data_IF_308221666535
#
_entry.id   IF_308221666535
#
_cell.length_a   1.000
_cell.length_b   1.000
_cell.length_c   1.000
_cell.angle_alpha   90.00
_cell.angle_beta   90.00
_cell.angle_gamma   90.00
#
_symmetry.space_group_name_H-M   'P 1'
#
loop_
_entity.id
_entity.type
_entity.pdbx_description
1 polymer ?
#
# COMPACT_ATOMS: atom_id res chain seq x y z
N UNK A 1 -25.10 22.37 -7.72
CA UNK A 1 -25.50 21.46 -6.99
C UNK A 1 -23.84 21.47 -5.89
N UNK A 2 -24.34 21.57 -4.50
CA UNK A 2 -22.83 21.83 -3.55
C UNK A 2 -22.88 19.68 -3.36
N UNK A 3 -21.31 19.51 -3.23
CA UNK A 3 -20.46 18.21 -3.87
C UNK A 3 -20.05 17.78 -2.19
N UNK A 4 -20.11 16.53 -1.88
CA UNK A 4 -19.59 16.48 -0.62
C UNK A 4 -18.42 15.96 -0.76
N UNK A 5 -17.65 15.89 0.61
CA UNK A 5 -15.89 15.67 0.40
C UNK A 5 -15.60 14.73 -0.40
N UNK A 6 -16.63 13.38 -0.52
CA UNK A 6 -16.01 12.32 -0.93
C UNK A 6 -16.22 12.45 -2.41
N UNK A 7 -17.52 13.28 -3.18
CA UNK A 7 -17.64 13.33 -4.61
C UNK A 7 -16.64 14.03 -5.25
N UNK A 8 -16.14 15.74 -4.42
CA UNK A 8 -15.20 16.34 -4.39
C UNK A 8 -13.80 15.63 -4.76
N UNK A 9 -13.24 15.02 -3.76
CA UNK A 9 -11.89 13.83 -4.06
C UNK A 9 -12.65 12.88 -4.76
N UNK A 10 -13.23 12.45 -5.43
CA UNK A 10 -13.97 11.22 -6.48
C UNK A 10 -13.56 12.08 -7.84
N UNK A 11 -14.28 12.94 -7.72
CA UNK A 11 -14.27 13.80 -9.08
C UNK A 11 -13.17 14.17 -9.39
N UNK A 12 -11.53 14.59 -8.41
CA UNK A 12 -10.69 14.86 -8.86
C UNK A 12 -9.84 13.98 -9.57
N UNK A 13 -9.85 12.70 -9.04
CA UNK A 13 -9.18 11.82 -9.32
C UNK A 13 -9.01 10.98 -10.27
N UNK A 14 -10.39 11.15 -10.99
CA UNK A 14 -10.56 10.61 -12.61
C UNK A 14 -9.72 10.98 -13.53
N UNK A 15 -9.27 10.13 -13.74
CA UNK A 15 -8.52 10.00 -14.98
C UNK A 15 -8.95 9.87 -16.56
N UNK A 16 -9.59 8.79 -16.10
CA UNK A 16 -10.10 8.17 -17.47
C UNK A 16 -11.76 7.71 -17.22
N UNK A 17 -12.92 7.85 -17.84
CA UNK A 17 -14.23 7.52 -18.08
C UNK A 17 -14.62 7.11 -19.51
N UNK A 18 -14.97 5.53 -19.50
CA UNK A 18 -15.96 5.21 -20.82
C UNK A 18 -16.77 5.21 -20.68
N UNK A 19 -17.86 4.78 -21.27
CA UNK A 19 -19.66 4.46 -21.04
C UNK A 19 -19.80 3.23 -21.13
N UNK A 20 -20.46 2.60 -19.32
CA UNK A 20 -20.31 1.80 -18.99
C UNK A 20 -19.49 0.97 -18.56
N UNK A 21 -18.33 1.81 -18.00
CA UNK A 21 -16.90 0.97 -17.18
C UNK A 21 -16.99 1.87 -15.84
N UNK A 22 -16.04 0.97 -14.95
CA UNK A 22 -15.98 2.09 -14.11
C UNK A 22 -14.86 2.87 -14.13
N UNK A 23 -14.65 4.08 -13.52
CA UNK A 23 -13.86 5.22 -13.91
C UNK A 23 -12.65 4.90 -13.41
N UNK A 24 -11.39 5.13 -14.12
CA UNK A 24 -9.88 4.86 -13.89
C UNK A 24 -9.57 5.98 -12.91
N UNK A 25 -9.46 5.96 -11.58
CA UNK A 25 -8.83 6.68 -10.82
C UNK A 25 -7.07 7.09 -10.47
N UNK A 26 -6.83 8.28 -10.13
CA UNK A 26 -5.87 8.42 -9.83
C UNK A 26 -4.91 8.04 -8.63
N UNK A 27 -4.26 7.13 -8.34
CA UNK A 27 -3.67 6.82 -6.65
C UNK A 27 -2.48 7.30 -6.60
N UNK A 28 -2.44 8.39 -5.25
CA UNK A 28 -1.39 8.80 -4.43
C UNK A 28 -0.51 8.63 -3.86
N UNK A 29 -1.29 7.53 -3.33
CA UNK A 29 -0.30 6.38 -2.02
C UNK A 29 -0.59 5.21 -2.43
N UNK A 30 0.26 4.53 -2.50
CA UNK A 30 -0.07 2.90 -2.48
C UNK A 30 0.96 2.50 -1.00
N UNK A 31 0.50 1.84 -0.05
CA UNK A 31 0.99 1.60 0.45
C UNK A 31 0.70 -0.38 0.86
N UNK A 32 1.64 -0.76 0.92
CA UNK A 32 2.14 -2.45 0.84
C UNK A 32 2.68 -3.38 2.11
N UNK A 33 2.49 -4.31 2.13
CA UNK A 33 2.75 -4.97 3.74
C UNK A 33 2.99 -6.65 2.90
N UNK A 34 3.84 -7.52 4.19
CA UNK A 34 4.52 -8.08 3.93
C UNK A 34 3.40 -9.23 3.35
N UNK A 35 1.92 -9.41 3.52
CA UNK A 35 1.24 -10.46 3.34
C UNK A 35 0.18 -10.63 2.22
N UNK A 36 0.19 -9.10 1.37
CA UNK A 36 -0.90 -9.58 0.09
C UNK A 36 -0.10 -8.93 -0.99
N UNK A 37 0.92 -7.79 -0.74
CA UNK A 37 2.26 -7.41 -1.99
C UNK A 37 3.28 -8.63 -2.65
N UNK A 38 3.51 -9.79 -1.84
CA UNK A 38 4.95 -10.62 -2.63
C UNK A 38 3.71 -11.64 -3.82
N UNK A 39 2.75 -11.71 -4.33
CA UNK A 39 1.98 -12.00 -5.75
C UNK A 39 1.89 -10.74 -6.54
N UNK A 40 1.85 -9.88 -5.85
CA UNK A 40 1.34 -8.38 -7.04
C UNK A 40 3.14 -8.45 -7.41
N UNK A 41 4.22 -8.31 -6.71
CA UNK A 41 5.42 -8.13 -7.52
C UNK A 41 5.66 -9.56 -8.26
N UNK A 42 5.41 -10.56 -7.84
CA UNK A 42 5.64 -11.78 -8.89
C UNK A 42 5.24 -11.80 -10.29
N UNK A 43 3.47 -10.78 -10.17
CA UNK A 43 2.50 -10.24 -11.60
C UNK A 43 3.33 -9.78 -12.30
N UNK A 44 4.14 -8.44 -11.59
CA UNK A 44 4.62 -7.43 -12.37
C UNK A 44 6.10 -8.47 -12.78
N UNK A 45 6.57 -8.68 -11.97
CA UNK A 45 8.32 -9.30 -12.56
C UNK A 45 7.58 -10.78 -13.50
N UNK A 46 6.93 -11.02 -13.89
CA UNK A 46 6.23 -12.35 -14.79
C UNK A 46 6.21 -11.60 -16.23
N UNK A 47 5.56 -10.60 -15.88
CA UNK A 47 5.00 -9.41 -17.40
C UNK A 47 6.27 -8.49 -17.46
N UNK A 48 7.24 -8.77 -17.02
CA UNK A 48 8.27 -7.74 -17.25
C UNK A 48 7.87 -6.32 -16.99
N UNK A 49 7.06 -5.67 -15.89
CA UNK A 49 6.58 -4.53 -15.29
C UNK A 49 7.47 -3.72 -14.43
N UNK A 50 7.84 -2.65 -14.28
CA UNK A 50 8.34 -1.78 -13.23
C UNK A 50 7.01 -1.42 -12.47
N UNK A 51 7.13 -1.26 -11.00
CA UNK A 51 6.90 -0.37 -9.87
C UNK A 51 6.47 0.99 -11.19
N UNK A 52 5.21 1.52 -11.09
CA UNK A 52 5.14 2.43 -11.83
C UNK A 52 5.62 4.47 -11.31
N UNK A 53 5.31 4.12 -10.23
CA UNK A 53 5.86 5.15 -9.01
C UNK A 53 6.78 4.89 -7.44
N UNK A 54 7.37 4.05 -7.65
CA UNK A 54 8.08 3.56 -6.65
C UNK A 54 8.35 4.53 -5.45
N UNK A 55 8.75 5.76 -6.06
CA UNK A 55 8.50 7.37 -4.30
C UNK A 55 6.93 7.31 -4.05
N UNK A 56 6.06 6.68 -4.39
CA UNK A 56 4.35 7.03 -4.08
C UNK A 56 4.07 5.39 -3.66
N UNK A 57 5.17 4.45 -3.45
CA UNK A 57 4.74 3.15 -3.03
C UNK A 57 5.86 2.97 -1.66
N UNK A 58 4.86 2.69 -0.33
CA UNK A 58 5.31 2.92 0.82
C UNK A 58 5.04 1.01 1.17
N UNK A 59 6.06 0.65 1.77
CA UNK A 59 6.30 -0.68 2.70
C UNK A 59 6.72 -0.92 3.77
N UNK A 60 5.86 -1.60 4.81
CA UNK A 60 6.03 -1.95 6.22
C UNK A 60 6.35 -3.06 6.42
N UNK A 61 6.18 -3.73 7.48
CA UNK A 61 5.91 -5.12 8.14
C UNK A 61 5.28 -4.86 9.31
N UNK A 62 4.21 -5.38 9.85
CA UNK A 62 3.27 -5.43 10.73
C UNK A 62 2.08 -6.48 10.97
N UNK A 63 1.58 -7.48 10.11
CA UNK A 63 1.24 -8.53 10.40
C UNK A 63 1.95 -9.77 11.00
N UNK A 64 2.80 -10.36 10.66
CA UNK A 64 4.03 -11.39 10.75
C UNK A 64 4.86 -11.28 11.93
N UNK A 65 4.76 -9.60 12.42
CA UNK A 65 6.22 -9.24 13.35
C UNK A 65 5.75 -10.40 14.46
N UNK A 66 7.01 -10.86 15.03
CA UNK A 66 7.10 -11.57 16.46
C UNK A 66 6.62 -10.55 17.43
N UNK A 67 5.19 -10.69 18.51
CA UNK A 67 5.37 -9.50 19.61
C UNK A 67 6.47 -9.66 20.48
N UNK A 68 7.23 -9.89 20.81
CA UNK A 68 8.52 -10.49 21.29
C UNK A 68 10.07 -10.48 21.15
N UNK A 69 10.16 -10.07 19.96
CA UNK A 69 11.52 -10.28 19.09
C UNK A 69 11.57 -9.52 17.96
N UNK A 70 11.99 -8.25 17.63
CA UNK A 70 12.29 -7.90 16.17
C UNK A 70 13.52 -9.25 15.35
N UNK A 71 13.45 -9.99 15.62
CA UNK A 71 14.13 -11.54 15.00
C UNK A 71 13.34 -11.91 14.17
N UNK A 72 13.60 -11.84 12.83
CA UNK A 72 12.73 -12.71 11.60
C UNK A 72 12.76 -13.82 11.99
N UNK A 73 14.07 -14.65 12.24
CA UNK A 73 13.97 -15.64 12.71
C UNK A 73 12.98 -16.40 13.73
N UNK A 74 12.37 -15.41 14.78
CA UNK A 74 11.33 -15.82 15.94
C UNK A 74 9.76 -16.08 14.98
N UNK A 75 9.37 -15.46 13.84
CA UNK A 75 8.33 -15.94 13.33
C UNK A 75 8.34 -17.25 12.88
N UNK A 76 6.98 -17.65 12.74
CA UNK A 76 6.59 -18.96 11.96
C UNK A 76 7.58 -19.02 9.98
N UNK A 77 7.79 -20.29 9.94
CA UNK A 77 8.16 -20.23 8.36
C UNK A 77 7.78 -19.26 7.13
N UNK A 78 6.43 -19.78 7.59
CA UNK A 78 5.17 -19.10 5.90
C UNK A 78 5.87 -17.04 6.60
N UNK A 79 5.47 -17.03 7.65
CA UNK A 79 5.54 -15.40 7.92
C UNK A 79 7.42 -14.88 7.66
N UNK A 80 8.26 -15.50 8.18
CA UNK A 80 9.53 -15.30 7.57
C UNK A 80 9.83 -15.13 6.27
N UNK A 81 8.89 -16.11 5.06
CA UNK A 81 9.04 -15.98 3.94
C UNK A 81 8.45 -14.58 3.40
N UNK A 82 7.21 -14.63 4.12
CA UNK A 82 6.66 -13.21 3.82
C UNK A 82 7.29 -12.09 3.97
N UNK A 83 8.00 -11.70 4.78
CA UNK A 83 8.60 -10.59 5.22
C UNK A 83 9.89 -11.06 4.58
N UNK A 84 10.69 -11.73 3.98
CA UNK A 84 12.02 -11.98 3.10
C UNK A 84 11.39 -11.83 1.70
N UNK A 85 10.66 -11.72 1.78
CA UNK A 85 10.10 -11.46 0.13
C UNK A 85 10.04 -9.88 0.06
N UNK A 86 9.16 -9.76 1.10
CA UNK A 86 9.20 -8.14 0.87
C UNK A 86 10.13 -7.52 0.78
N UNK A 87 11.23 -7.93 1.38
CA UNK A 87 12.78 -7.32 1.55
C UNK A 87 13.09 -7.50 0.05
N UNK A 88 13.23 -8.27 -0.08
CA UNK A 88 13.68 -8.84 -1.73
C UNK A 88 12.87 -7.75 -2.64
N UNK A 89 11.78 -7.87 -2.43
CA UNK A 89 10.74 -7.01 -3.71
C UNK A 89 10.82 -5.73 -3.30
N UNK A 90 11.21 -5.11 -2.11
CA UNK A 90 11.36 -3.89 -2.26
C UNK A 90 12.80 -3.15 -2.42
N UNK A 91 13.61 -3.88 -2.70
CA UNK A 91 14.94 -3.94 -2.83
C UNK A 91 14.91 -3.86 -4.64
N UNK A 92 14.30 -4.70 -5.01
CA UNK A 92 14.32 -5.45 -6.44
C UNK A 92 13.99 -4.04 -7.72
N UNK A 93 12.44 -3.61 -6.76
CA UNK A 93 11.58 -2.49 -7.33
C UNK A 93 11.36 -1.23 -6.70
N UNK A 94 12.53 -1.03 -5.88
CA UNK A 94 13.28 0.45 -5.48
C UNK A 94 11.88 0.95 -4.82
N UNK A 95 10.83 0.18 -3.87
CA UNK A 95 9.84 0.77 -3.26
C UNK A 95 10.91 1.13 -1.99
N UNK A 96 10.31 1.93 -1.05
CA UNK A 96 11.18 2.25 0.46
C UNK A 96 9.92 1.26 1.62
N UNK A 97 11.05 0.27 2.58
CA UNK A 97 10.73 -0.52 3.19
C UNK A 97 11.16 0.26 4.57
N UNK A 98 10.10 0.10 5.89
CA UNK A 98 10.20 0.21 6.74
C UNK A 98 9.97 -1.24 7.27
N UNK A 99 10.95 -1.56 7.82
CA UNK A 99 11.78 -2.59 8.20
C UNK A 99 11.80 -2.87 9.46
N UNK A 100 11.65 -4.35 9.82
CA UNK A 100 11.73 -4.51 11.28
C UNK A 100 12.38 -3.84 11.66
N UNK A 101 13.56 -3.21 11.66
CA UNK A 101 15.09 -2.44 12.54
C UNK A 101 15.12 -0.70 12.19
N UNK A 102 13.55 -0.39 11.55
CA UNK A 102 13.62 0.42 10.60
C UNK A 102 13.14 1.39 12.29
N UNK A 103 13.38 2.66 12.50
CA UNK A 103 12.79 3.76 13.91
C UNK A 103 11.21 4.38 13.53
N UNK A 104 10.40 3.89 12.50
CA UNK A 104 9.62 4.00 12.15
C UNK A 104 8.77 3.16 11.38
N UNK A 105 9.06 1.85 11.73
CA UNK A 105 8.70 0.43 11.36
C UNK A 105 7.06 0.38 12.37
N UNK A 106 5.79 0.52 11.87
CA UNK A 106 4.92 0.33 12.98
C UNK A 106 3.74 -0.35 12.00
N UNK A 107 2.46 -0.39 12.40
CA UNK A 107 1.41 -0.70 11.67
C UNK A 107 1.00 0.19 10.25
N UNK A 108 0.57 -0.61 9.33
CA UNK A 108 1.09 0.30 7.79
C UNK A 108 0.11 1.80 7.96
N UNK A 109 -1.25 1.56 8.90
CA UNK A 109 -2.41 2.79 8.91
C UNK A 109 -1.98 3.68 10.48
N UNK A 110 -1.11 3.26 10.91
CA UNK A 110 -0.83 4.17 11.92
C UNK A 110 0.72 4.69 11.78
N UNK A 111 1.35 4.38 10.93
CA UNK A 111 2.92 4.86 10.15
C UNK A 111 2.66 5.47 9.37
N UNK A 112 1.55 5.18 7.88
CA UNK A 112 1.14 6.31 6.85
C UNK A 112 0.70 7.49 7.31
N UNK A 113 -0.04 8.41 8.14
CA UNK A 113 -0.01 9.50 8.95
C UNK A 113 1.09 9.45 10.05
N UNK A 114 1.56 9.61 10.44
CA UNK A 114 2.85 9.57 11.57
C UNK A 114 4.23 10.14 10.76
N UNK A 115 4.05 9.11 9.47
CA UNK A 115 5.56 9.65 8.25
C UNK A 115 4.62 10.88 7.65
N UNK A 116 4.02 11.43 7.44
CA UNK A 116 3.55 12.07 6.32
C UNK A 116 3.12 11.27 5.14
N UNK A 117 2.77 10.31 4.82
CA UNK A 117 2.36 9.67 4.12
C UNK A 117 1.03 9.73 3.43
N UNK A 118 0.12 9.68 4.31
CA UNK A 118 -1.22 10.17 4.30
C UNK A 118 -1.44 11.78 4.52
N UNK A 119 -1.87 12.32 3.84
CA UNK A 119 -2.03 14.25 3.68
C UNK A 119 -3.12 14.32 2.91
N UNK A 120 -4.37 15.11 3.63
CA UNK A 120 -5.42 15.23 3.08
C UNK A 120 -5.60 15.59 1.85
N UNK A 121 -6.67 14.96 0.62
CA UNK A 121 -7.18 15.27 -0.44
C UNK A 121 -6.57 14.39 -1.33
N UNK A 122 -6.13 13.31 -0.76
CA UNK A 122 -5.48 12.09 -1.73
C UNK A 122 -6.33 11.02 -1.91
N UNK A 123 -6.03 10.22 -3.09
CA UNK A 123 -6.38 8.88 -2.57
C UNK A 123 -5.01 7.85 -2.56
N UNK A 124 -5.75 6.44 -1.38
CA UNK A 124 -4.78 5.56 -0.99
C UNK A 124 -5.33 4.81 -0.87
N UNK A 125 -4.55 3.93 -1.11
CA UNK A 125 -4.77 2.25 -1.39
C UNK A 125 -3.75 1.60 -1.00
N UNK A 126 -4.32 0.11 0.05
CA UNK A 126 -3.20 -1.17 0.42
C UNK A 126 -4.14 -2.09 0.49
N UNK A 127 -3.44 -3.12 0.14
CA UNK A 127 -4.04 -4.87 0.19
C UNK A 127 -4.06 -4.75 1.49
N UNK A 128 -4.70 -3.75 2.53
CA UNK A 128 -5.68 -4.03 3.65
C UNK A 128 -6.90 -3.79 4.15
N UNK A 129 -7.91 -4.44 4.61
CA UNK A 129 -9.11 -4.26 4.37
C UNK A 129 -9.53 -2.88 5.18
N UNK A 130 -8.41 -2.34 6.36
CA UNK A 130 -8.47 -1.45 7.38
C UNK A 130 -7.88 -0.17 6.38
N UNK A 131 -7.66 -0.06 5.53
CA UNK A 131 -6.67 1.22 4.38
C UNK A 131 -8.37 2.41 4.83
N UNK A 132 -9.54 2.48 4.97
CA UNK A 132 -10.17 3.60 5.39
C UNK A 132 -9.84 4.37 6.81
N UNK A 133 -9.21 4.10 7.49
CA UNK A 133 -8.63 4.82 8.48
C UNK A 133 -7.90 5.62 8.15
N UNK A 134 -7.37 6.32 6.75
CA UNK A 134 -6.78 7.15 6.20
C UNK A 134 -7.76 8.54 6.17
N UNK A 135 -8.81 8.14 5.60
CA UNK A 135 -10.00 9.03 5.59
C UNK A 135 -10.39 9.99 6.68
N UNK A 136 -9.94 9.46 8.20
CA UNK A 136 -9.64 10.84 9.02
C UNK A 136 -9.29 11.78 8.69
N UNK A 137 -8.33 11.65 7.97
CA UNK A 137 -7.38 12.76 7.34
C UNK A 137 -8.34 13.84 6.14
N UNK A 138 -8.99 13.36 5.97
CA UNK A 138 -9.71 13.72 4.57
C UNK A 138 -9.53 13.40 3.29
N UNK A 139 -8.43 11.61 3.58
CA UNK A 139 -8.26 11.23 2.04
C UNK A 139 -9.24 10.21 1.77
N UNK A 140 -9.71 9.90 0.26
CA UNK A 140 -10.09 9.16 -0.26
C UNK A 140 -9.48 7.85 -0.43
N UNK A 141 -9.66 6.67 0.54
CA UNK A 141 -8.71 5.63 1.50
C UNK A 141 -10.03 4.03 0.91
N UNK A 142 -8.97 3.44 0.67
CA UNK A 142 -9.89 1.73 0.51
C UNK A 142 -8.85 0.69 0.21
N UNK A 143 -9.24 -0.12 0.69
CA UNK A 143 -8.71 -1.45 0.51
C UNK A 143 -8.57 -2.25 -0.88
N UNK A 144 -7.86 -2.83 -1.10
CA UNK A 144 -7.59 -3.37 -2.37
C UNK A 144 -7.41 -4.60 -2.27
N UNK A 145 -7.53 -5.49 -3.17
CA UNK A 145 -7.06 -6.91 -4.09
C UNK A 145 -5.69 -7.27 -4.09
N UNK A 146 -5.46 -7.84 -3.94
CA UNK A 146 -4.12 -8.53 -4.80
C UNK A 146 -4.01 -8.44 -6.46
N UNK A 147 -4.75 -8.46 -7.07
CA UNK A 147 -4.90 -7.73 -8.50
C UNK A 147 -5.14 -6.76 -8.95
N UNK A 148 -5.48 -5.65 -7.93
CA UNK A 148 -5.65 -4.47 -7.79
C UNK A 148 -4.09 -3.72 -7.52
N UNK A 149 -3.38 -4.98 -6.46
CA UNK A 149 -2.52 -4.16 -6.39
C UNK A 149 -0.94 -3.96 -6.97
N UNK A 150 -1.12 -5.26 -7.78
CA UNK A 150 -0.16 -5.02 -9.40
C UNK A 150 -0.51 -3.95 -9.83
N UNK A 151 -1.73 -4.08 -10.44
CA UNK A 151 -2.04 -2.58 -11.32
C UNK A 151 -1.66 -1.28 -10.88
N UNK A 152 -1.54 -1.10 -9.43
CA UNK A 152 -1.17 0.03 -9.11
C UNK A 152 -0.09 0.76 -9.11
#
# INVERSE_FOLDING_TARGET
MAKTLYEKLFDAHVVFEAPNETPLLYIDRHLVHEVTSPQAFDGLRAHHRPVRQPGKTFATMDHNVSTQTKDINASGEMARIQMQELIKNCNEFGVELYDLNHPYQGIVHVMGPEQGVTLPGMTIVCGDSHTATHGAFGALAFGIGTSEVEHV
#
